data_IF_689024464253
#
_entry.id   IF_689024464253
#
_cell.length_a   1.000
_cell.length_b   1.000
_cell.length_c   1.000
_cell.angle_alpha   90.00
_cell.angle_beta   90.00
_cell.angle_gamma   90.00
#
_symmetry.space_group_name_H-M   'P 1'
#
loop_
_entity.id
_entity.type
_entity.pdbx_description
1 polymer ?
#
# COMPACT_ATOMS: atom_id res chain seq x y z
N UNK A 1 -6.18 1.73 -5.78
CA UNK A 1 -5.70 2.23 -4.38
C UNK A 1 -6.50 1.56 -3.46
N UNK A 2 -8.14 1.41 -3.32
CA UNK A 2 -9.25 0.50 -2.00
C UNK A 2 -7.87 -0.94 -2.07
N UNK A 3 -8.13 -1.46 -3.39
CA UNK A 3 -7.74 -2.66 -2.83
C UNK A 3 -6.01 -3.08 -3.20
N UNK A 4 -5.34 -4.03 -3.76
CA UNK A 4 -4.17 -4.32 -3.69
C UNK A 4 -3.80 -4.39 -5.38
N UNK A 5 -3.45 -3.64 -5.93
CA UNK A 5 -2.65 -3.61 -7.45
C UNK A 5 -2.67 -4.95 -7.88
N UNK A 6 -3.07 -5.41 -8.99
CA UNK A 6 -2.88 -6.74 -9.79
C UNK A 6 -2.15 -6.40 -11.19
N UNK A 7 -1.52 -7.37 -11.31
CA UNK A 7 -0.74 -7.10 -12.72
C UNK A 7 -1.47 -6.78 -13.99
N UNK A 8 -2.92 -7.17 -13.81
CA UNK A 8 -3.81 -7.20 -14.63
C UNK A 8 -3.81 -5.53 -14.85
N UNK A 9 -4.58 -4.76 -13.77
CA UNK A 9 -4.09 -3.52 -13.43
C UNK A 9 -3.90 -2.32 -14.18
N UNK A 10 -2.86 -3.17 -13.12
CA UNK A 10 -0.73 -2.52 -13.85
C UNK A 10 0.02 -3.22 -14.11
N UNK A 11 0.17 -3.86 -15.63
CA UNK A 11 1.52 -4.58 -16.17
C UNK A 11 2.53 -3.72 -15.65
N UNK A 12 3.05 -4.75 -14.89
CA UNK A 12 4.62 -4.61 -14.21
C UNK A 12 4.44 -3.68 -13.04
N UNK A 13 3.40 -3.72 -12.06
CA UNK A 13 3.50 -2.92 -10.87
C UNK A 13 4.55 -3.63 -9.87
N UNK A 14 4.49 -4.39 -9.99
CA UNK A 14 5.06 -5.41 -9.08
C UNK A 14 6.83 -5.71 -9.41
N UNK A 15 7.24 -5.09 -11.16
CA UNK A 15 8.58 -5.14 -11.00
C UNK A 15 8.91 -3.30 -10.19
N UNK A 16 8.25 -2.70 -10.41
CA UNK A 16 8.74 -0.76 -10.03
C UNK A 16 8.83 -0.81 -8.72
N UNK A 17 7.37 -1.68 -7.89
CA UNK A 17 7.19 -1.27 -7.03
C UNK A 17 7.24 -2.63 -5.70
N UNK A 18 8.36 -2.26 -5.20
CA UNK A 18 9.00 -3.39 -3.86
C UNK A 18 8.27 -2.97 -2.72
N UNK A 19 7.36 -2.57 -2.47
CA UNK A 19 6.15 -2.80 -1.08
C UNK A 19 4.99 -1.92 -1.52
N UNK A 20 4.03 -3.12 -2.03
CA UNK A 20 2.71 -2.66 -2.47
C UNK A 20 2.14 -2.29 -1.31
N UNK A 21 1.22 -1.43 -1.14
CA UNK A 21 0.25 -1.00 -0.40
C UNK A 21 -1.36 -0.52 -0.88
N UNK A 22 -2.30 -1.42 -0.11
CA UNK A 22 -3.55 -0.77 -0.22
C UNK A 22 -4.46 -0.31 0.68
N UNK A 23 -5.84 0.57 0.78
CA UNK A 23 -6.89 0.22 1.97
C UNK A 23 -7.21 -0.29 2.50
N UNK A 24 -7.67 -1.68 1.65
CA UNK A 24 -7.83 -2.68 2.20
C UNK A 24 -6.77 -3.44 2.90
N UNK A 25 -5.83 -3.18 3.09
CA UNK A 25 -4.44 -3.79 3.63
C UNK A 25 -4.21 -3.53 5.16
N UNK A 26 -4.63 -1.68 4.70
CA UNK A 26 -4.30 -1.12 6.23
C UNK A 26 -5.58 -1.33 7.03
N UNK A 27 -6.66 -1.44 6.35
CA UNK A 27 -7.71 -1.69 7.03
C UNK A 27 -7.57 -2.68 7.92
N UNK A 28 -6.97 -3.76 7.38
CA UNK A 28 -6.66 -5.34 7.93
C UNK A 28 -5.61 -5.72 9.09
N UNK A 29 -4.68 -4.50 9.08
CA UNK A 29 -3.56 -3.93 9.72
C UNK A 29 -4.13 -3.44 10.88
N UNK A 30 -5.08 -2.65 10.82
CA UNK A 30 -5.89 -1.67 11.84
C UNK A 30 -6.75 -2.95 12.39
N UNK A 31 -7.38 -3.81 12.14
CA UNK A 31 -8.15 -4.67 12.45
C UNK A 31 -7.57 -5.77 13.33
N UNK A 32 -6.39 -5.89 13.02
CA UNK A 32 -4.72 -7.38 14.09
C UNK A 32 -4.20 -6.35 14.91
N UNK A 33 -4.44 -5.20 15.03
CA UNK A 33 -3.62 -4.00 15.64
C UNK A 33 -2.35 -4.64 15.33
N UNK A 34 -2.13 -4.53 14.80
CA UNK A 34 -0.47 -4.86 14.14
C UNK A 34 0.42 -3.52 13.89
N UNK A 35 -0.78 -2.00 13.94
CA UNK A 35 0.41 -0.88 14.52
C UNK A 35 0.54 -0.81 15.75
N UNK A 36 1.62 -0.39 15.73
CA UNK A 36 2.60 -0.51 17.35
C UNK A 36 2.53 1.09 17.92
N UNK A 37 2.23 2.16 16.23
CA UNK A 37 2.47 3.49 16.38
C UNK A 37 1.98 4.20 15.79
N UNK A 38 1.12 5.42 15.69
CA UNK A 38 0.47 6.19 14.89
C UNK A 38 1.62 6.50 13.47
N UNK A 39 2.89 6.45 13.91
CA UNK A 39 3.80 6.62 12.53
C UNK A 39 3.43 5.90 11.89
N UNK A 40 3.58 4.19 12.16
CA UNK A 40 3.83 3.10 10.91
C UNK A 40 2.11 3.05 10.33
N UNK A 41 1.43 3.81 11.38
CA UNK A 41 -0.06 3.92 10.08
C UNK A 41 0.63 4.62 9.20
N UNK A 42 0.98 6.57 9.97
CA UNK A 42 0.94 7.17 8.86
C UNK A 42 1.98 6.53 7.34
N UNK A 43 2.87 5.88 7.90
CA UNK A 43 4.13 5.58 7.18
C UNK A 43 3.39 4.44 6.02
N UNK A 44 2.20 3.60 6.29
CA UNK A 44 1.97 2.84 5.32
C UNK A 44 0.59 3.45 4.17
N UNK A 45 0.42 4.88 4.84
CA UNK A 45 -0.57 5.82 4.22
C UNK A 45 0.57 6.61 3.21
N UNK A 46 1.41 6.77 3.45
CA UNK A 46 3.03 7.31 2.23
C UNK A 46 2.99 6.64 1.19
N UNK A 47 3.25 5.14 1.74
CA UNK A 47 3.81 4.44 0.65
C UNK A 47 3.04 4.40 -0.62
N UNK A 48 1.53 3.94 -0.33
CA UNK A 48 0.35 4.17 -1.06
C UNK A 48 0.91 5.59 -2.10
N UNK A 49 0.80 6.75 -1.78
CA UNK A 49 0.81 8.05 -2.09
C UNK A 49 2.52 7.53 -3.03
N UNK A 50 3.65 7.17 -2.56
CA UNK A 50 4.66 7.09 -3.21
C UNK A 50 4.49 6.01 -4.05
N UNK A 51 4.08 5.18 -4.10
CA UNK A 51 3.77 3.94 -4.86
C UNK A 51 3.00 4.60 -6.04
N UNK A 52 1.98 5.54 -6.34
CA UNK A 52 1.12 5.81 -7.01
C UNK A 52 1.99 6.96 -7.67
N UNK A 53 3.06 7.70 -7.41
CA UNK A 53 3.71 8.67 -7.98
C UNK A 53 5.29 7.90 -8.67
N UNK A 54 5.57 7.19 -8.19
CA UNK A 54 6.69 6.09 -8.66
C UNK A 54 6.34 5.26 -9.91
N UNK A 55 4.65 5.10 -10.04
CA UNK A 55 4.25 3.94 -11.13
C UNK A 55 3.76 4.65 -11.95
N UNK A 56 2.91 5.66 -11.80
CA UNK A 56 2.07 6.89 -12.91
C UNK A 56 3.10 7.63 -13.86
#
# INVERSE_FOLDING_TARGET
FEKPVTEHEAPGYSLVISHPMSFETIKEKMRERAYKSKQAFVHDLQLIYDNCMAYN
#
